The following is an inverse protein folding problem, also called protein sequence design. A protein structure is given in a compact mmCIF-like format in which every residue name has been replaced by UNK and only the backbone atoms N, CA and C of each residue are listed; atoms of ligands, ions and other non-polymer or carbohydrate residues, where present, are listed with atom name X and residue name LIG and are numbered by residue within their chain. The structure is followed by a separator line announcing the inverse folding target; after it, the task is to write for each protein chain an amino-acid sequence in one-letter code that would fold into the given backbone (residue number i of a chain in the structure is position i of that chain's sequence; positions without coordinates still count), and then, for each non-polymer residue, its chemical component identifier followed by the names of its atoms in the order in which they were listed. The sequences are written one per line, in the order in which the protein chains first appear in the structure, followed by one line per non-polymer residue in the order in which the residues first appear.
data_IF_394352949339
#
_entry.id   IF_394352949339
#
_cell.length_a   1.000
_cell.length_b   1.000
_cell.length_c   1.000
_cell.angle_alpha   90.00
_cell.angle_beta   90.00
_cell.angle_gamma   90.00
#
_symmetry.space_group_name_H-M   'P 1'
#
loop_
_entity.id
_entity.type
_entity.pdbx_description
1 polymer ?
#
# COMPACT_ATOMS: atom_id res chain seq x y z
N UNK A 1 -2.84 3.46 -17.79
CA UNK A 1 -1.63 4.18 -17.12
C UNK A 1 -0.18 3.73 -17.96
N UNK A 2 0.47 4.42 -18.72
CA UNK A 2 1.38 3.78 -19.62
C UNK A 2 2.57 3.75 -18.98
N UNK A 3 3.10 1.74 -18.81
CA UNK A 3 4.47 1.60 -18.75
C UNK A 3 5.40 1.51 -19.52
N UNK A 4 6.38 1.94 -18.83
CA UNK A 4 8.19 2.88 -19.69
C UNK A 4 7.70 0.82 -20.75
N UNK A 5 8.29 0.78 -21.73
CA UNK A 5 8.45 -0.23 -22.45
C UNK A 5 10.09 -0.82 -21.87
N UNK A 6 10.77 -1.54 -22.19
CA UNK A 6 11.53 -2.16 -21.72
C UNK A 6 13.26 -1.61 -22.05
N UNK A 7 12.76 -1.12 -23.33
CA UNK A 7 14.06 -0.16 -23.83
C UNK A 7 14.00 1.27 -23.44
N UNK A 8 12.93 1.58 -23.44
CA UNK A 8 12.78 2.97 -22.96
C UNK A 8 12.81 2.91 -21.77
N UNK A 9 12.80 1.98 -20.56
CA UNK A 9 12.79 2.03 -19.06
C UNK A 9 14.21 1.98 -19.06
N UNK A 10 15.15 0.91 -19.08
CA UNK A 10 16.71 1.22 -19.55
C UNK A 10 17.02 2.72 -19.35
N UNK A 11 17.03 2.97 -20.42
CA UNK A 11 17.78 4.27 -21.10
C UNK A 11 17.28 5.34 -20.55
N UNK A 12 16.21 5.54 -20.18
CA UNK A 12 15.60 6.63 -18.69
C UNK A 12 16.14 6.21 -17.98
N UNK A 13 16.34 4.91 -17.09
CA UNK A 13 17.35 4.81 -15.68
C UNK A 13 18.80 4.84 -16.02
N UNK A 14 19.53 5.07 -17.27
CA UNK A 14 20.62 5.24 -17.06
C UNK A 14 20.78 6.98 -17.49
N UNK A 15 20.14 7.68 -18.17
CA UNK A 15 19.96 8.98 -18.46
C UNK A 15 19.76 9.95 -17.05
N UNK A 16 18.75 9.13 -16.26
CA UNK A 16 18.74 9.47 -14.58
C UNK A 16 19.59 9.05 -13.79
N UNK A 17 19.96 7.99 -14.01
CA UNK A 17 21.73 7.72 -13.26
C UNK A 17 22.84 9.16 -13.14
N UNK A 18 22.67 9.44 -14.71
CA UNK A 18 23.81 10.28 -15.01
C UNK A 18 23.83 11.79 -14.78
N UNK A 19 22.00 12.14 -14.28
CA UNK A 19 21.88 13.22 -13.52
C UNK A 19 21.03 13.71 -14.70
N UNK A 20 21.02 13.26 -15.82
CA UNK A 20 19.69 14.11 -16.70
C UNK A 20 18.37 14.14 -15.80
N UNK A 21 17.99 15.69 -15.80
CA UNK A 21 16.81 15.88 -15.11
C UNK A 21 15.53 15.80 -16.29
N UNK A 22 15.56 15.56 -17.07
CA UNK A 22 14.26 15.48 -18.19
C UNK A 22 14.27 13.97 -18.47
N UNK A 23 15.07 12.72 -17.81
CA UNK A 23 14.95 11.50 -17.62
C UNK A 23 14.08 11.30 -16.51
N UNK A 24 14.59 11.97 -15.04
CA UNK A 24 14.12 12.22 -14.00
C UNK A 24 12.78 12.70 -14.01
N UNK A 25 12.10 13.34 -14.48
CA UNK A 25 10.89 13.97 -14.89
C UNK A 25 10.15 13.03 -15.61
N UNK A 26 10.82 12.47 -16.81
CA UNK A 26 9.51 11.21 -17.23
C UNK A 26 9.69 9.86 -16.38
N UNK A 27 10.24 9.80 -15.54
CA UNK A 27 9.90 8.76 -15.04
C UNK A 27 8.72 9.13 -13.54
N UNK A 28 9.02 10.49 -13.21
CA UNK A 28 8.35 11.32 -12.45
C UNK A 28 7.01 10.97 -12.61
N UNK A 29 7.11 12.04 -14.00
CA UNK A 29 5.50 12.19 -14.32
C UNK A 29 4.76 10.35 -14.93
N UNK A 30 5.46 9.23 -15.47
CA UNK A 30 4.89 8.13 -15.41
C UNK A 30 4.85 7.22 -14.30
N UNK A 31 5.13 7.56 -13.27
CA UNK A 31 4.78 6.87 -11.77
C UNK A 31 4.25 7.05 -10.86
N UNK A 32 4.10 8.59 -10.38
CA UNK A 32 3.81 9.34 -9.67
C UNK A 32 2.38 8.87 -9.35
N UNK A 33 1.14 8.88 -10.16
CA UNK A 33 0.00 8.44 -9.82
C UNK A 33 0.15 6.81 -9.40
N UNK A 34 0.95 6.28 -10.28
CA UNK A 34 0.85 4.64 -9.50
C UNK A 34 1.41 4.64 -7.92
N UNK A 35 3.08 5.23 -7.32
CA UNK A 35 3.11 5.57 -6.38
C UNK A 35 2.27 6.01 -5.33
N UNK A 36 1.36 7.17 -5.17
CA UNK A 36 0.71 7.62 -4.60
C UNK A 36 -0.83 7.15 -4.65
N UNK A 37 -0.89 6.19 -5.93
CA UNK A 37 -2.41 5.09 -5.70
C UNK A 37 -1.85 4.03 -4.64
N UNK A 38 -0.38 3.47 -4.80
CA UNK A 38 0.21 3.00 -3.96
C UNK A 38 0.40 2.93 -2.24
N UNK A 39 0.70 4.01 -1.83
CA UNK A 39 0.81 4.71 -0.42
C UNK A 39 -0.20 5.28 -0.04
N UNK A 40 -1.16 5.38 -0.72
CA UNK A 40 -2.84 5.77 -0.25
C UNK A 40 -3.71 4.62 0.29
N UNK A 41 -2.83 3.08 0.21
CA UNK A 41 -3.64 2.03 0.78
C UNK A 41 -3.19 2.05 2.60
N UNK A 42 -1.84 2.66 2.42
CA UNK A 42 -0.99 2.67 3.98
C UNK A 42 -1.25 3.73 4.60
N UNK A 43 -1.37 4.61 3.92
CA UNK A 43 -1.79 6.33 4.31
C UNK A 43 -2.73 7.16 4.16
N UNK A 44 -3.76 7.33 4.55
CA UNK A 44 -5.28 8.09 4.78
C UNK A 44 -4.84 9.21 4.62
N UNK A 45 -4.48 9.89 5.34
CA UNK A 45 -4.12 11.37 5.55
C UNK A 45 -3.48 11.87 3.92
N UNK A 46 -3.94 12.87 3.28
CA UNK A 46 -3.13 13.35 1.99
C UNK A 46 -1.87 14.51 2.43
N UNK A 47 -2.04 15.04 3.55
CA UNK A 47 -0.44 15.52 3.75
C UNK A 47 0.41 14.91 3.65
N UNK A 48 0.40 13.58 4.85
CA UNK A 48 1.37 12.54 4.80
C UNK A 48 1.43 12.10 3.99
N UNK A 49 0.57 11.02 2.85
CA UNK A 49 1.06 10.41 1.41
C UNK A 49 2.03 11.54 0.80
N UNK A 50 1.51 12.99 0.56
CA UNK A 50 2.34 13.50 -0.32
C UNK A 50 3.75 13.58 0.30
N UNK A 51 4.07 13.79 1.74
CA UNK A 51 4.98 13.67 2.12
C UNK A 51 6.01 12.77 2.22
N UNK A 52 5.56 11.42 2.53
CA UNK A 52 5.90 9.94 2.25
C UNK A 52 6.56 10.35 1.17
N UNK A 53 5.25 10.55 -0.57
CA UNK A 53 5.86 10.42 -1.70
C UNK A 53 6.60 11.37 -2.20
N UNK A 54 6.77 12.50 -1.84
CA UNK A 54 8.31 13.43 -1.69
C UNK A 54 9.44 12.58 -1.21
N UNK A 55 9.65 11.82 -0.31
CA UNK A 55 10.78 11.39 0.33
C UNK A 55 11.13 9.84 -0.63
N UNK A 56 9.64 9.46 -0.86
CA UNK A 56 10.64 8.45 -1.79
C UNK A 56 10.94 8.68 -2.96
N UNK A 57 10.39 9.44 -3.81
CA UNK A 57 11.29 10.35 -4.87
C UNK A 57 12.62 10.18 -4.75
N UNK A 58 12.68 11.22 -3.45
CA UNK A 58 13.90 11.64 -3.04
C UNK A 58 15.01 10.36 -3.53
N UNK A 59 14.56 9.24 -2.41
CA UNK A 59 15.54 7.91 -2.09
C UNK A 59 15.29 7.55 -3.67
N UNK A 60 14.47 7.11 -4.24
CA UNK A 60 14.12 6.93 -5.70
C UNK A 60 15.48 7.16 -6.55
N UNK A 61 15.85 8.62 -6.53
CA UNK A 61 16.81 8.85 -7.20
C UNK A 61 18.09 8.98 -6.92
N UNK A 62 18.16 9.12 -5.04
CA UNK A 62 19.03 9.48 -4.72
C UNK A 62 20.10 7.69 -4.44
N UNK A 63 19.11 6.81 -4.83
CA UNK A 63 19.65 4.73 -4.84
C UNK A 63 19.31 4.79 -6.40
N UNK A 64 19.08 5.25 -7.09
CA UNK A 64 19.30 4.70 -8.39
C UNK A 64 20.49 4.05 -9.18
N UNK A 65 21.42 4.05 -8.71
CA UNK A 65 22.70 3.39 -8.48
C UNK A 65 22.79 1.99 -8.39
N UNK A 66 21.82 1.76 -7.52
CA UNK A 66 21.69 0.47 -7.13
C UNK A 66 20.53 -0.78 -7.25
N UNK A 67 19.93 0.51 -8.37
CA UNK A 67 18.45 -0.49 -9.34
C UNK A 67 19.20 -1.56 -10.11
N UNK A 68 18.90 -3.00 -10.69
CA UNK A 68 19.33 -3.77 -11.47
C UNK A 68 18.09 -4.06 -12.17
N UNK A 69 18.32 -3.88 -13.64
CA UNK A 69 17.26 -3.81 -14.35
C UNK A 69 16.84 -5.70 -14.88
N UNK A 70 16.10 -6.02 -14.65
CA UNK A 70 15.65 -7.48 -14.24
C UNK A 70 14.72 -8.05 -15.34
N UNK A 71 14.05 -6.94 -16.55
CA UNK A 71 13.02 -6.62 -17.43
C UNK A 71 11.95 -6.06 -17.33
N UNK A 72 10.93 -5.99 -18.05
CA UNK A 72 9.89 -4.95 -17.82
C UNK A 72 9.00 -4.64 -16.76
N UNK A 73 9.14 -3.44 -16.12
CA UNK A 73 8.44 -3.16 -14.91
C UNK A 73 9.07 -3.35 -13.84
N UNK A 74 10.42 -4.22 -13.87
CA UNK A 74 11.29 -3.85 -12.93
C UNK A 74 11.67 -2.98 -12.15
N UNK A 75 11.67 -1.55 -12.90
CA UNK A 75 11.99 -0.53 -11.89
C UNK A 75 10.38 0.17 -11.18
N UNK A 76 9.12 -0.34 -11.92
CA UNK A 76 8.18 0.05 -11.04
C UNK A 76 8.27 -0.32 -10.00
N UNK A 77 8.31 -1.81 -9.64
CA UNK A 77 8.28 -3.22 -8.86
C UNK A 77 9.64 -2.14 -7.70
N UNK A 78 10.44 -2.31 -8.02
CA UNK A 78 11.77 -1.60 -7.16
C UNK A 78 11.53 -0.20 -6.59
N UNK A 79 10.51 1.05 -7.08
CA UNK A 79 10.10 1.86 -6.70
C UNK A 79 8.92 2.15 -5.95
N UNK A 80 8.40 0.70 -6.19
CA UNK A 80 7.11 0.37 -5.12
C UNK A 80 7.68 0.11 -4.05
N UNK A 81 8.74 -0.60 -4.11
CA UNK A 81 9.05 -1.23 -2.75
C UNK A 81 9.80 -0.16 -1.93
N UNK A 82 10.18 1.08 -2.33
CA UNK A 82 10.75 1.85 -1.96
C UNK A 82 9.88 3.25 -1.21
N UNK A 83 8.90 3.29 -1.82
CA UNK A 83 7.59 3.73 -1.46
C UNK A 83 6.77 2.76 -0.49
N UNK A 84 6.35 2.00 -0.43
CA UNK A 84 6.10 0.97 0.93
C UNK A 84 7.02 0.92 1.95
N UNK A 85 7.99 1.36 1.44
CA UNK A 85 9.36 1.12 2.94
C UNK A 85 9.11 2.48 3.91
N UNK A 86 9.13 3.68 2.75
CA UNK A 86 9.11 5.04 3.21
C UNK A 86 7.48 4.77 4.10
N UNK A 87 6.48 4.20 3.49
CA UNK A 87 5.22 4.53 4.14
C UNK A 87 5.10 3.68 5.17
N UNK A 88 5.82 2.61 5.54
CA UNK A 88 6.00 1.88 6.98
C UNK A 88 6.98 2.69 7.67
N UNK A 89 7.90 3.63 7.46
CA UNK A 89 8.87 4.07 8.53
C UNK A 89 7.73 5.21 9.28
N UNK A 90 6.97 5.77 8.61
CA UNK A 90 6.10 6.98 8.61
C UNK A 90 5.31 6.33 9.78
N UNK A 91 4.69 4.61 9.33
CA UNK A 91 3.16 4.49 10.37
C UNK A 91 4.15 3.76 11.56
N UNK A 92 5.69 3.18 11.79
CA UNK A 92 6.51 2.88 13.03
C UNK A 92 6.85 4.12 13.54
N UNK A 93 7.31 5.58 13.22
CA UNK A 93 7.07 6.52 14.04
C UNK A 93 6.23 7.24 14.58
N UNK A 94 5.12 6.82 14.09
CA UNK A 94 3.77 7.16 14.89
C UNK A 94 3.34 6.25 16.17
N UNK A 95 3.64 4.55 15.85
CA UNK A 95 3.50 3.89 16.73
C UNK A 95 4.41 3.72 17.96
N UNK A 96 5.49 4.44 17.69
CA UNK A 96 6.10 4.85 18.75
C UNK A 96 5.92 6.09 19.44
N UNK A 97 5.27 7.08 19.23
CA UNK A 97 4.47 8.05 19.79
C UNK A 97 2.77 7.92 20.60
N UNK A 98 2.42 6.80 19.89
CA UNK A 98 1.28 6.70 20.48
C UNK A 98 1.28 5.34 20.54
N UNK A 99 1.07 5.24 22.39
CA UNK A 99 0.91 3.30 22.41
C UNK A 99 -0.87 3.31 23.10
N UNK A 100 -1.87 2.98 21.89
CA UNK A 100 -3.36 2.83 21.95
C UNK A 100 -3.44 1.39 21.70
N UNK A 101 -3.57 0.59 21.97
CA UNK A 101 -4.41 -0.74 21.50
C UNK A 101 -5.79 -0.11 21.39
N UNK A 102 -5.95 -0.14 20.26
CA UNK A 102 -7.01 -0.20 19.76
C UNK A 102 -7.86 -1.92 20.31
N UNK A 103 -8.50 -1.95 21.06
CA UNK A 103 -9.28 -2.89 21.60
C UNK A 103 -10.78 -2.54 20.41
N UNK A 104 -10.55 -3.65 19.40
CA UNK A 104 -11.75 -3.39 18.17
C UNK A 104 -12.44 -4.48 18.73
N UNK A 105 -13.74 -4.22 19.65
CA UNK A 105 -14.58 -5.48 20.23
C UNK A 105 -15.26 -6.29 19.12
N UNK A 106 -14.79 -7.13 18.16
CA UNK A 106 -15.63 -8.00 17.49
C UNK A 106 -16.40 -9.01 18.28
N UNK A 107 -17.63 -8.96 17.70
CA UNK A 107 -18.58 -9.94 18.43
C UNK A 107 -17.81 -11.28 17.91
N UNK A 108 -18.00 -12.47 17.88
CA UNK A 108 -17.25 -13.81 18.21
C UNK A 108 -18.23 -14.92 17.39
N UNK A 109 -19.11 -13.93 16.03
CA UNK A 109 -20.11 -14.12 15.22
C UNK A 109 -19.37 -14.67 14.18
N UNK A 110 -19.29 -15.97 13.49
CA UNK A 110 -19.69 -16.70 11.99
C UNK A 110 -19.00 -15.97 11.15
N UNK A 111 -18.15 -17.28 10.21
CA UNK A 111 -17.96 -17.35 9.15
C UNK A 111 -19.28 -17.10 7.85
N UNK A 112 -19.63 -15.69 8.21
CA UNK A 112 -20.62 -15.28 6.55
C UNK A 112 -19.81 -15.70 5.27
N UNK A 113 -20.62 -16.28 4.11
CA UNK A 113 -19.89 -16.41 2.81
C UNK A 113 -18.62 -15.09 3.25
N UNK A 114 -17.86 -14.62 2.24
CA UNK A 114 -17.40 -14.09 1.59
C UNK A 114 -17.85 -13.44 0.73
N UNK A 115 -18.20 -11.66 0.95
CA UNK A 115 -19.42 -11.20 -0.20
C UNK A 115 -18.83 -11.42 -1.22
N UNK A 116 -20.03 -10.78 -2.38
CA UNK A 116 -19.13 -10.66 -3.76
C UNK A 116 -18.95 -9.32 -4.14
N UNK A 117 -17.80 -8.92 -3.90
CA UNK A 117 -17.00 -7.90 -3.95
C UNK A 117 -17.61 -7.17 -5.98
N UNK A 118 -17.90 -8.30 -6.34
CA UNK A 118 -17.98 -7.99 -8.16
C UNK A 118 -18.88 -6.31 -8.22
N UNK A 119 -19.59 -6.65 -7.78
CA UNK A 119 -20.87 -5.08 -7.85
C UNK A 119 -20.28 -3.71 -7.25
N UNK A 120 -19.24 -3.97 -5.82
CA UNK A 120 -18.40 -3.30 -5.34
C UNK A 120 -17.53 -2.12 -5.79
N UNK A 121 -17.46 -0.80 -6.26
CA UNK A 121 -16.75 -0.04 -6.78
C UNK A 121 -15.58 0.09 -6.31
N UNK A 122 -14.76 0.10 -6.63
CA UNK A 122 -12.86 -0.22 -5.99
C UNK A 122 -12.70 1.06 -5.41
N UNK A 123 -13.64 2.17 -5.74
CA UNK A 123 -13.39 3.39 -4.82
C UNK A 123 -13.81 3.42 -3.36
N UNK A 124 -15.30 2.58 -3.38
CA UNK A 124 -15.56 2.20 -2.10
C UNK A 124 -14.73 1.25 -1.86
N UNK A 125 -14.43 0.44 -2.30
CA UNK A 125 -13.08 -1.04 -1.29
C UNK A 125 -11.76 -0.26 -0.59
N UNK A 126 -11.11 0.55 -1.03
CA UNK A 126 -10.17 1.43 -1.30
C UNK A 126 -10.65 2.14 0.11
N UNK A 127 -11.77 3.20 0.23
CA UNK A 127 -12.56 3.98 1.24
C UNK A 127 -12.33 3.07 2.58
N UNK A 128 -13.36 2.18 1.94
CA UNK A 128 -13.00 0.82 3.49
C UNK A 128 -11.62 0.21 3.94
N UNK A 129 -11.10 0.01 3.12
CA UNK A 129 -9.56 -0.43 3.57
C UNK A 129 -8.92 0.72 4.50
N UNK A 130 -9.04 2.06 4.04
CA UNK A 130 -8.58 3.23 4.78
C UNK A 130 -9.09 3.46 6.11
N UNK A 131 -10.66 3.17 5.91
CA UNK A 131 -11.18 3.03 7.37
C UNK A 131 -10.83 2.03 7.90
N UNK A 132 -9.67 0.85 7.94
CA UNK A 132 -9.09 0.15 9.16
C UNK A 132 -8.24 0.81 9.78
N UNK A 133 -8.48 0.40 10.90
CA UNK A 133 -7.12 0.43 12.24
C UNK A 133 -5.84 0.90 11.29
N UNK A 134 -4.60 1.21 11.83
CA UNK A 134 -3.49 1.87 11.01
C UNK A 134 -2.72 0.31 10.74
N UNK A 135 -2.95 -0.73 12.47
CA UNK A 135 -2.28 -1.90 11.99
C UNK A 135 -3.19 -2.97 11.27
N UNK A 136 -4.30 -2.94 11.33
CA UNK A 136 -4.71 -3.95 10.21
C UNK A 136 -4.77 -3.90 9.03
N UNK A 137 -5.15 -2.67 8.56
CA UNK A 137 -5.19 -2.15 7.10
C UNK A 137 -3.57 -2.30 6.99
N UNK A 138 -2.32 -2.25 7.75
CA UNK A 138 -0.85 -2.07 6.97
C UNK A 138 -0.98 -3.91 6.92
N UNK A 139 -1.01 -4.35 7.94
CA UNK A 139 -1.31 -5.96 7.70
C UNK A 139 -1.63 -6.35 6.74
N UNK A 140 -2.91 -6.21 6.12
CA UNK A 140 -3.76 -6.55 5.37
C UNK A 140 -3.16 -6.22 4.08
N UNK A 141 -2.53 -4.74 4.09
CA UNK A 141 -1.66 -4.81 2.62
C UNK A 141 -0.45 -5.45 1.91
N UNK A 142 0.41 -5.62 3.22
CA UNK A 142 1.68 -6.08 3.17
C UNK A 142 1.57 -7.73 2.27
N UNK A 143 0.06 -8.36 3.54
CA UNK A 143 -0.23 -9.89 3.20
C UNK A 143 -0.65 -10.03 1.82
N UNK A 144 -1.81 -9.07 1.43
CA UNK A 144 -2.15 -9.56 -0.02
C UNK A 144 -1.81 -8.71 -0.88
N UNK A 145 -1.42 -7.24 -1.03
CA UNK A 145 -0.41 -6.91 -2.23
C UNK A 145 1.03 -6.81 -2.28
N UNK A 146 1.50 -7.15 -1.21
CA UNK A 146 3.18 -7.12 -1.14
C UNK A 146 3.35 -8.92 -1.19
N UNK A 147 2.64 -9.54 -1.10
CA UNK A 147 2.81 -10.76 -0.73
C UNK A 147 3.44 -11.14 -0.01
N UNK A 148 3.21 -11.08 0.97
CA UNK A 148 4.41 -11.13 2.15
C UNK A 148 3.85 -12.44 3.56
N UNK A 149 4.86 -12.96 3.81
CA UNK A 149 4.33 -13.71 5.03
C UNK A 149 3.86 -13.29 6.36
N UNK A 150 3.55 -13.84 7.23
CA UNK A 150 3.38 -13.52 8.67
C UNK A 150 4.51 -13.04 9.20
N UNK A 151 5.64 -14.33 8.83
CA UNK A 151 7.32 -14.04 9.39
C UNK A 151 7.42 -12.45 9.07
N UNK A 152 7.31 -11.99 7.60
CA UNK A 152 8.56 -11.62 7.10
C UNK A 152 7.46 -9.60 7.43
N UNK A 153 5.78 -10.17 7.21
CA UNK A 153 4.73 -8.78 8.32
C UNK A 153 5.52 -8.13 9.66
N UNK A 154 5.90 -9.52 10.64
CA UNK A 154 6.59 -9.60 11.96
C UNK A 154 7.75 -9.00 12.08
N UNK A 155 8.75 -9.25 10.95
CA UNK A 155 9.85 -8.60 10.99
C UNK A 155 9.57 -6.82 10.73
N UNK A 156 8.58 -6.73 9.73
CA UNK A 156 9.09 -5.38 9.60
C UNK A 156 7.94 -4.58 10.08
N UNK A 157 6.88 -4.67 10.99
CA UNK A 157 6.58 -4.25 11.92
C UNK A 157 6.90 -4.26 13.24
N UNK A 158 7.91 -5.02 13.88
CA UNK A 158 7.81 -5.48 14.95
C UNK A 158 7.25 -5.44 15.77
N UNK A 159 6.68 -6.74 15.16
CA UNK A 159 5.15 -7.66 15.95
C UNK A 159 5.46 -8.55 16.36
N UNK A 160 4.41 -9.74 16.87
CA UNK A 160 4.52 -11.34 16.71
C UNK A 160 4.09 -11.79 15.28
N UNK A 161 3.84 -13.07 14.61
CA UNK A 161 3.42 -13.78 13.44
C UNK A 161 1.93 -13.96 14.17
N UNK A 162 1.83 -14.13 15.34
CA UNK A 162 0.26 -14.57 15.57
C UNK A 162 -0.28 -12.75 16.03
N UNK A 163 0.15 -11.98 15.96
CA UNK A 163 0.15 -10.25 15.51
C UNK A 163 -0.72 -10.39 14.44
N UNK A 164 0.16 -10.97 13.72
CA UNK A 164 0.38 -10.24 12.05
C UNK A 164 -0.96 -11.42 12.12
N UNK A 165 -1.14 -12.35 11.97
CA UNK A 165 -2.32 -13.22 11.45
C UNK A 165 -3.68 -13.08 12.50
N UNK A 166 -3.77 -12.40 13.32
CA UNK A 166 -5.08 -11.93 14.47
C UNK A 166 -5.54 -10.56 13.81
N UNK A 167 -4.26 -9.77 13.01
CA UNK A 167 -4.76 -8.33 12.47
C UNK A 167 -5.92 -8.91 11.27
N UNK A 168 -4.92 -9.56 10.23
CA UNK A 168 -5.18 -10.03 9.50
C UNK A 168 -6.77 -10.60 9.44
N UNK A 169 -7.35 -11.37 9.98
CA UNK A 169 -8.37 -11.48 10.35
C UNK A 169 -9.84 -10.94 10.71
N UNK A 170 -9.06 -10.11 11.65
CA UNK A 170 -9.70 -9.01 12.28
C UNK A 170 -9.63 -7.95 10.84
N UNK A 171 -8.94 -7.50 10.16
CA UNK A 171 -9.03 -6.52 8.93
C UNK A 171 -10.32 -7.33 8.00
N UNK A 172 -10.29 -8.71 7.13
CA UNK A 172 -10.75 -9.56 6.68
C UNK A 172 -12.57 -9.31 7.13
N UNK A 173 -12.56 -9.87 8.42
CA UNK A 173 -13.84 -9.44 9.30
C UNK A 173 -14.64 -8.03 8.77
N UNK A 174 -13.74 -7.02 9.54
CA UNK A 174 -14.52 -5.47 9.23
C UNK A 174 -14.85 -5.43 8.04
N UNK A 175 -14.26 -5.38 6.68
CA UNK A 175 -13.86 -5.28 5.75
C UNK A 175 -15.18 -6.16 4.78
N UNK A 176 -15.43 -7.60 5.13
CA UNK A 176 -16.82 -8.29 4.63
C UNK A 176 -18.06 -7.94 5.57
N UNK A 177 -17.94 -7.45 6.61
CA UNK A 177 -19.44 -6.61 7.18
C UNK A 177 -19.65 -4.91 6.80
N UNK A 178 -18.83 -4.69 6.45
CA UNK A 178 -18.90 -3.12 5.58
C UNK A 178 -19.39 -3.23 4.31
N UNK A 179 -18.71 -4.50 3.27
CA UNK A 179 -19.32 -4.62 2.14
C UNK A 179 -20.61 -4.94 1.97
N UNK A 180 -20.65 -5.87 3.25
CA UNK A 180 -22.32 -6.61 3.27
C UNK A 180 -23.07 -5.25 3.40
N UNK A 181 -22.89 -4.47 4.41
CA UNK A 181 -23.98 -3.24 4.65
C UNK A 181 -23.66 -2.22 3.72
N UNK A 182 -22.48 -2.04 2.62
CA UNK A 182 -23.05 -1.44 1.58
C UNK A 182 -23.63 -2.29 0.48
N UNK A 183 -23.92 -3.39 0.02
CA UNK A 183 -24.65 -3.95 -0.85
C UNK A 183 -25.70 -3.78 -0.55
N UNK A 184 -26.22 -3.98 1.12
CA UNK A 184 -27.46 -3.89 1.59
C UNK A 184 -28.36 -2.61 1.23
N UNK A 185 -27.53 -1.52 1.37
CA UNK A 185 -27.88 0.07 1.09
C UNK A 185 -27.86 0.46 -0.24
N UNK A 186 -27.11 -0.35 -1.22
CA UNK A 186 -27.41 -0.05 -2.68
C UNK A 186 -28.69 -0.95 -3.20
N UNK A 187 -28.90 -2.27 -2.89
CA UNK A 187 -30.56 -2.48 -3.08
C UNK A 187 -31.81 -1.81 -2.54
N UNK A 188 -31.16 -1.64 -0.90
CA UNK A 188 -32.40 -0.41 -0.13
C UNK A 188 -32.76 0.83 -1.40
N UNK A 189 -32.34 1.47 -2.19
CA UNK A 189 -31.96 2.47 -3.09
C UNK A 189 -32.44 2.37 -4.33
N UNK A 190 -32.73 1.22 -5.16
CA UNK A 190 -33.44 0.42 -6.01
C UNK A 190 -34.87 -0.19 -5.94
#
# INVERSE_FOLDING_TARGET
MGTLTGDIERTLVEQARNGDRTAMKQIYDCYSRYLAATCSRYIPNEGDLRDVLQDSFVKIFSSLDKFDYRGEGSLKAWMRQITVNEALKLIRKRKRSDTVEYKWDLPDKEEEEEPDVGKVPPEAIQRMIQALPEGYRTVLNLYVFEQKSHKEIAELMGISESTSASQLHRARAILSRQIRDYMKRMEATL
#
